data_IF_270633463780
#
_entry.id   IF_270633463780
#
_cell.length_a   1.000
_cell.length_b   1.000
_cell.length_c   1.000
_cell.angle_alpha   90.00
_cell.angle_beta   90.00
_cell.angle_gamma   90.00
#
_symmetry.space_group_name_H-M   'P 1'
#
loop_
_entity.id
_entity.type
_entity.pdbx_description
1 polymer ?
#
# COMPACT_ATOMS: atom_id res chain seq x y z
N UNK A 1 4.02 18.71 -59.38
CA UNK A 1 3.80 18.83 -58.28
C UNK A 1 4.13 19.88 -57.38
N UNK A 2 3.76 21.04 -56.48
CA UNK A 2 4.30 21.81 -55.99
C UNK A 2 3.77 20.95 -54.30
N UNK A 3 4.61 20.59 -53.98
CA UNK A 3 4.51 20.33 -52.24
C UNK A 3 4.22 21.37 -51.55
N UNK A 4 3.38 21.34 -50.87
CA UNK A 4 2.44 22.38 -49.67
C UNK A 4 3.85 22.32 -48.81
N UNK A 5 4.75 23.76 -48.63
CA UNK A 5 5.53 24.11 -47.81
C UNK A 5 4.68 23.93 -46.33
N UNK A 6 5.96 22.69 -45.65
CA UNK A 6 5.54 22.18 -44.28
C UNK A 6 5.99 23.86 -43.07
N UNK A 7 4.66 24.14 -42.17
CA UNK A 7 4.67 25.30 -42.01
C UNK A 7 5.48 24.74 -40.38
N UNK A 8 6.24 25.01 -39.97
CA UNK A 8 6.85 24.52 -38.86
C UNK A 8 6.00 25.65 -37.69
N UNK A 9 5.13 25.49 -36.79
CA UNK A 9 5.54 26.36 -35.62
C UNK A 9 5.64 25.75 -35.01
N UNK A 10 7.13 26.43 -34.23
CA UNK A 10 7.66 26.31 -32.93
C UNK A 10 7.07 27.45 -32.05
N UNK A 11 6.95 26.74 -31.08
CA UNK A 11 7.12 27.66 -29.85
C UNK A 11 7.52 27.92 -28.63
N UNK A 12 8.76 28.73 -28.36
CA UNK A 12 9.71 28.80 -27.15
C UNK A 12 8.91 28.57 -25.68
N UNK A 13 9.05 28.16 -25.02
CA UNK A 13 8.82 28.41 -23.67
C UNK A 13 9.50 28.84 -22.38
N UNK A 14 9.54 29.81 -21.44
CA UNK A 14 10.70 29.92 -20.86
C UNK A 14 10.34 28.95 -19.83
N UNK A 15 11.81 28.25 -19.27
CA UNK A 15 11.86 26.87 -18.62
C UNK A 15 10.95 26.86 -17.23
N UNK A 16 11.31 28.21 -16.84
CA UNK A 16 10.57 28.74 -15.55
C UNK A 16 9.01 28.44 -15.86
N UNK A 17 8.52 28.94 -16.47
CA UNK A 17 7.21 29.08 -16.91
C UNK A 17 6.46 27.14 -17.39
N UNK A 18 7.43 26.86 -17.90
CA UNK A 18 6.97 25.02 -18.13
C UNK A 18 7.06 24.40 -17.04
N UNK A 19 8.26 25.02 -15.83
CA UNK A 19 8.14 24.37 -15.03
C UNK A 19 7.01 24.56 -13.96
N UNK A 20 6.48 25.66 -14.03
CA UNK A 20 5.36 26.01 -12.93
C UNK A 20 3.89 25.54 -13.56
N UNK A 21 4.30 25.89 -14.90
CA UNK A 21 2.37 25.53 -15.39
C UNK A 21 2.39 23.90 -16.02
N UNK A 22 3.01 22.93 -16.01
CA UNK A 22 3.17 21.38 -16.16
C UNK A 22 3.65 20.84 -15.46
N UNK A 23 5.03 20.87 -14.69
CA UNK A 23 5.55 20.14 -13.67
C UNK A 23 5.22 20.00 -12.79
N UNK A 24 4.90 21.26 -12.09
CA UNK A 24 4.06 21.39 -10.70
C UNK A 24 2.79 20.79 -10.67
N UNK A 25 1.91 20.90 -11.37
CA UNK A 25 0.60 20.53 -11.33
C UNK A 25 0.98 18.76 -11.47
N UNK A 26 1.19 18.23 -12.33
CA UNK A 26 1.93 17.03 -12.52
C UNK A 26 2.52 16.52 -10.99
N UNK A 27 3.62 17.32 -10.76
CA UNK A 27 4.39 16.39 -9.35
C UNK A 27 3.01 16.62 -8.34
N UNK A 28 2.19 17.59 -8.15
CA UNK A 28 0.91 17.73 -7.29
C UNK A 28 0.24 16.51 -7.07
N UNK A 29 0.05 16.13 -8.35
CA UNK A 29 -0.99 14.67 -8.66
C UNK A 29 -0.73 13.90 -8.29
N UNK A 30 0.65 13.46 -8.87
CA UNK A 30 1.93 12.24 -8.23
C UNK A 30 1.99 11.91 -6.76
N UNK A 31 2.20 13.20 -6.29
CA UNK A 31 2.29 13.07 -4.78
C UNK A 31 0.90 13.06 -3.67
N UNK A 32 -0.23 13.59 -4.44
CA UNK A 32 -1.26 12.78 -3.70
C UNK A 32 -2.18 12.05 -4.51
N UNK A 33 -2.40 11.35 -5.56
CA UNK A 33 -2.66 10.28 -5.71
C UNK A 33 -1.93 8.83 -6.04
N UNK A 34 -0.66 8.80 -6.00
CA UNK A 34 0.28 7.45 -5.97
C UNK A 34 1.32 7.50 -5.18
N UNK A 35 1.55 8.49 -4.63
CA UNK A 35 2.87 8.35 -3.66
C UNK A 35 2.61 8.46 -2.06
N UNK A 36 1.50 9.42 -1.59
CA UNK A 36 1.43 9.39 -0.07
C UNK A 36 0.11 8.41 0.07
N UNK A 37 -0.24 7.96 1.26
CA UNK A 37 -1.24 7.30 1.94
C UNK A 37 -2.43 8.34 2.49
N UNK A 38 -3.58 8.32 2.28
CA UNK A 38 -4.17 9.05 3.39
C UNK A 38 -4.30 8.88 5.03
N UNK A 39 -3.77 9.95 5.84
CA UNK A 39 -3.73 9.44 7.24
C UNK A 39 -4.94 9.34 8.28
N UNK A 40 -6.40 8.94 7.43
CA UNK A 40 -7.48 8.33 7.80
C UNK A 40 -7.97 6.66 7.46
N UNK A 41 -7.19 6.17 6.97
CA UNK A 41 -7.16 5.03 5.82
C UNK A 41 -6.24 4.49 5.75
N UNK A 42 -4.95 5.33 5.30
CA UNK A 42 -3.40 4.52 5.28
C UNK A 42 -3.55 3.92 4.00
N UNK A 43 -4.53 4.37 2.96
CA UNK A 43 -4.58 3.87 1.81
C UNK A 43 -3.97 4.78 0.63
N UNK A 44 -2.96 4.67 -0.51
CA UNK A 44 -2.63 5.61 -1.59
C UNK A 44 -4.49 4.97 -2.62
N UNK A 45 -4.39 6.06 -2.91
CA UNK A 45 -5.89 5.85 -4.19
C UNK A 45 -6.17 4.73 -4.90
N UNK A 46 -5.52 4.17 -5.41
CA UNK A 46 -5.34 3.21 -6.42
C UNK A 46 -5.96 1.97 -5.31
N UNK A 47 -5.62 1.88 -4.26
CA UNK A 47 -5.96 0.95 -3.65
C UNK A 47 -7.33 1.09 -2.86
N UNK A 48 -7.75 2.30 -2.76
CA UNK A 48 -8.99 2.90 -1.99
C UNK A 48 -10.06 2.62 -3.40
N UNK A 49 -9.85 2.40 -4.54
CA UNK A 49 -10.56 2.25 -5.74
C UNK A 49 -11.33 0.68 -5.61
N UNK A 50 -10.05 0.01 -5.55
CA UNK A 50 -10.09 -1.09 -5.57
C UNK A 50 -10.95 -1.36 -4.71
N UNK A 51 -10.84 -1.53 -3.28
CA UNK A 51 -11.67 -1.82 -1.62
C UNK A 51 -12.93 -1.33 -2.10
N UNK A 52 -13.23 -0.08 -2.22
CA UNK A 52 -14.88 0.80 -2.67
C UNK A 52 -15.18 -0.01 -3.48
N UNK A 53 -15.10 -0.24 -4.69
CA UNK A 53 -15.27 -1.07 -5.98
C UNK A 53 -15.81 -2.49 -5.50
N UNK A 54 -14.99 -2.89 -4.75
CA UNK A 54 -15.58 -4.27 -4.22
C UNK A 54 -16.72 -4.36 -3.04
N UNK A 55 -16.56 -2.91 -2.30
CA UNK A 55 -17.64 -3.13 -1.59
C UNK A 55 -18.90 -2.53 -2.32
N UNK A 56 -18.59 -2.00 -3.31
CA UNK A 56 -20.23 -1.26 -3.98
C UNK A 56 -20.76 -2.70 -4.80
N UNK A 57 -19.79 -3.07 -5.45
CA UNK A 57 -20.59 -4.37 -5.97
C UNK A 57 -20.61 -6.13 -5.54
N UNK A 58 -20.77 -5.76 -3.61
CA UNK A 58 -20.91 -6.80 -2.58
C UNK A 58 -19.70 -8.03 -3.06
N UNK A 59 -18.27 -7.62 -3.32
CA UNK A 59 -17.39 -8.50 -3.43
C UNK A 59 -16.35 -8.70 -1.97
N UNK A 60 -17.93 -8.91 -1.18
CA UNK A 60 -16.62 -8.99 0.39
C UNK A 60 -16.84 -10.13 1.00
N UNK A 61 -16.61 -10.22 2.27
CA UNK A 61 -16.58 -11.61 2.80
C UNK A 61 -17.80 -12.27 3.02
N UNK A 62 -19.18 -11.82 3.30
CA UNK A 62 -20.14 -12.41 3.07
C UNK A 62 -20.62 -12.85 1.62
N UNK A 63 -19.96 -13.03 0.77
CA UNK A 63 -20.69 -12.90 -0.80
C UNK A 63 -19.33 -13.95 -1.30
N UNK A 64 -19.60 -14.53 -2.50
CA UNK A 64 -18.64 -15.43 -2.79
C UNK A 64 -17.86 -14.91 -3.51
N UNK A 65 -16.39 -15.23 -3.57
CA UNK A 65 -14.89 -14.98 -4.50
C UNK A 65 -15.55 -14.78 -5.81
N UNK A 66 -15.37 -13.79 -6.83
CA UNK A 66 -15.49 -14.10 -8.16
C UNK A 66 -14.12 -13.49 -8.81
N UNK A 67 -13.84 -13.87 -10.39
CA UNK A 67 -12.77 -14.11 -11.11
C UNK A 67 -12.15 -12.36 -10.62
N UNK A 68 -10.91 -12.35 -10.64
CA UNK A 68 -10.42 -10.80 -10.43
C UNK A 68 -10.52 -9.96 -11.38
N UNK A 69 -10.56 -10.39 -12.59
CA UNK A 69 -11.52 -9.08 -13.74
C UNK A 69 -12.51 -8.54 -13.31
N UNK A 70 -13.04 -9.10 -12.53
CA UNK A 70 -14.34 -8.31 -12.34
C UNK A 70 -14.04 -7.07 -11.03
N UNK A 71 -13.09 -7.55 -9.90
CA UNK A 71 -12.46 -6.53 -9.33
C UNK A 71 -11.58 -5.38 -10.15
N UNK A 72 -11.07 -5.75 -11.21
CA UNK A 72 -10.41 -4.91 -12.23
C UNK A 72 -11.02 -4.03 -13.17
N UNK A 73 -12.20 -4.59 -13.29
CA UNK A 73 -12.62 -3.94 -14.26
C UNK A 73 -13.68 -2.83 -13.37
N UNK A 74 -14.58 -3.33 -11.82
CA UNK A 74 -15.28 -2.37 -11.35
C UNK A 74 -14.23 -1.16 -10.63
N UNK A 75 -12.76 -1.13 -10.73
CA UNK A 75 -11.75 -0.44 -9.75
C UNK A 75 -11.73 0.70 -11.07
N UNK A 76 -11.94 0.15 -12.46
CA UNK A 76 -11.02 0.91 -13.58
C UNK A 76 -12.51 2.25 -13.63
N UNK A 77 -14.11 1.81 -13.01
CA UNK A 77 -15.05 2.86 -12.82
C UNK A 77 -13.94 4.29 -12.50
N UNK A 78 -12.95 3.85 -11.34
CA UNK A 78 -12.67 5.58 -10.74
C UNK A 78 -10.95 5.70 -11.17
N UNK A 79 -10.34 4.82 -11.56
CA UNK A 79 -9.37 4.74 -11.63
C UNK A 79 -8.79 4.94 -13.38
N UNK A 80 -8.46 5.88 -13.76
CA UNK A 80 -8.08 6.07 -15.35
C UNK A 80 -6.62 5.60 -15.82
N UNK A 81 -6.22 4.20 -14.73
CA UNK A 81 -4.77 4.18 -15.09
C UNK A 81 -5.24 2.48 -15.33
N UNK A 82 -4.00 1.52 -16.35
CA UNK A 82 -4.37 0.53 -16.62
C UNK A 82 -4.78 -0.86 -15.82
N UNK A 83 -5.44 -2.04 -16.37
CA UNK A 83 -5.66 -3.05 -15.92
C UNK A 83 -4.60 -3.08 -14.94
N UNK A 84 -3.37 -3.64 -15.64
CA UNK A 84 -2.26 -4.28 -15.20
C UNK A 84 -1.67 -3.86 -13.71
N UNK A 85 -2.00 -2.35 -14.08
CA UNK A 85 -1.28 -2.10 -12.43
C UNK A 85 -2.69 -2.24 -11.62
N UNK A 86 -3.74 -2.18 -11.41
CA UNK A 86 -5.35 -2.68 -10.59
C UNK A 86 -4.71 -3.70 -10.45
N UNK A 87 -4.68 -4.73 -10.99
CA UNK A 87 -4.09 -6.39 -10.85
C UNK A 87 -3.12 -6.60 -9.88
N UNK A 88 -2.28 -5.85 -10.25
CA UNK A 88 -0.64 -5.71 -9.06
C UNK A 88 -0.90 -4.94 -7.92
N UNK A 89 -1.99 -3.94 -7.90
CA UNK A 89 -2.26 -3.79 -6.59
C UNK A 89 -3.32 -4.26 -6.06
N UNK A 90 -4.40 -5.04 -6.53
CA UNK A 90 -4.93 -6.49 -5.86
C UNK A 90 -4.26 -6.93 -5.03
N UNK A 91 -3.36 -7.61 -6.26
CA UNK A 91 -2.69 -8.92 -5.70
C UNK A 91 -2.02 -8.81 -4.21
N UNK A 92 -1.30 -7.61 -4.34
CA UNK A 92 -0.19 -7.46 -3.73
C UNK A 92 -1.33 -7.18 -2.25
N UNK A 93 -2.73 -6.35 -1.99
CA UNK A 93 -2.89 -6.33 -0.80
C UNK A 93 -3.57 -8.05 -0.44
N UNK A 94 -3.53 -9.00 -1.11
CA UNK A 94 -3.48 -10.35 -0.72
C UNK A 94 -2.58 -10.85 -0.26
N UNK A 95 -0.96 -10.71 -0.36
CA UNK A 95 -0.11 -11.20 -0.23
C UNK A 95 0.12 -10.90 1.56
N UNK A 96 0.34 -12.59 2.21
CA UNK A 96 0.84 -12.49 3.10
C UNK A 96 2.54 -11.76 3.72
N UNK A 97 3.04 -12.14 2.63
CA UNK A 97 4.31 -11.73 2.55
C UNK A 97 4.67 -10.21 2.29
N UNK A 98 3.80 -9.51 2.01
CA UNK A 98 3.76 -8.08 1.50
C UNK A 98 3.22 -7.31 2.30
N UNK A 99 1.60 -7.77 2.85
CA UNK A 99 1.32 -7.09 3.77
C UNK A 99 1.34 -7.51 5.21
N UNK A 100 1.40 -6.96 6.41
CA UNK A 100 1.38 -7.44 7.72
C UNK A 100 -0.26 -7.85 8.09
N UNK A 101 -1.26 -7.16 7.15
CA UNK A 101 -2.69 -7.56 7.50
C UNK A 101 -3.23 -7.40 5.95
N UNK A 102 -2.88 -8.66 5.05
CA UNK A 102 -3.98 -8.54 4.00
C UNK A 102 -5.50 -8.09 4.33
N UNK A 103 -5.77 -7.49 3.26
CA UNK A 103 -7.39 -7.07 2.82
C UNK A 103 -7.80 -7.76 2.17
N UNK A 104 -7.06 -8.29 1.21
CA UNK A 104 -7.98 -9.15 -0.02
C UNK A 104 -7.97 -10.37 0.25
N UNK A 105 -8.71 -11.69 -0.31
CA UNK A 105 -9.11 -12.53 -0.46
C UNK A 105 -8.82 -13.31 -1.69
N UNK A 106 -7.69 -13.89 -1.58
CA UNK A 106 -7.31 -14.83 -3.20
C UNK A 106 -7.60 -16.30 -3.19
N UNK A 107 -8.62 -16.61 -4.18
CA UNK A 107 -8.09 -18.08 -4.50
C UNK A 107 -7.02 -18.23 -5.67
N UNK A 108 -6.20 -18.91 -6.27
CA UNK A 108 -5.43 -19.32 -7.08
C UNK A 108 -4.02 -18.58 -6.57
N UNK A 109 -2.71 -19.13 -7.81
CA UNK A 109 -1.42 -18.34 -7.80
C UNK A 109 -1.37 -16.77 -7.24
N UNK A 110 -1.52 -16.18 -6.28
CA UNK A 110 -1.09 -14.76 -6.24
C UNK A 110 0.41 -14.81 -6.00
N UNK A 111 1.46 -15.57 -6.14
CA UNK A 111 2.74 -15.27 -6.30
C UNK A 111 3.58 -15.90 -5.22
N UNK A 112 4.87 -15.87 -5.05
CA UNK A 112 5.48 -16.54 -4.04
C UNK A 112 6.92 -15.60 -4.19
N UNK A 113 7.24 -15.43 -2.76
CA UNK A 113 8.77 -14.88 -2.80
C UNK A 113 9.77 -15.91 -2.88
N UNK A 114 9.13 -16.95 -2.26
CA UNK A 114 10.21 -17.83 -1.82
C UNK A 114 10.41 -18.96 -2.93
N UNK A 115 9.40 -18.67 -3.96
CA UNK A 115 9.44 -19.43 -5.44
C UNK A 115 10.29 -19.04 -6.35
N UNK A 116 10.31 -17.44 -6.05
CA UNK A 116 10.61 -16.52 -6.97
C UNK A 116 9.08 -15.91 -8.15
N UNK A 117 8.13 -16.82 -7.83
CA UNK A 117 6.76 -17.19 -8.99
C UNK A 117 6.16 -16.28 -9.37
N UNK A 118 5.74 -15.02 -9.93
CA UNK A 118 5.06 -14.24 -10.23
C UNK A 118 3.31 -14.53 -10.34
N UNK A 119 2.32 -13.68 -9.78
CA UNK A 119 0.98 -13.98 -9.61
C UNK A 119 0.20 -14.17 -11.01
N UNK A 120 -0.79 -15.18 -11.15
CA UNK A 120 -1.20 -16.06 -12.28
C UNK A 120 -2.37 -14.41 -12.81
N UNK A 121 -2.62 -14.59 -14.42
CA UNK A 121 -3.38 -13.62 -14.95
C UNK A 121 -4.65 -13.61 -13.91
N UNK A 122 -5.21 -12.19 -14.28
CA UNK A 122 -6.77 -12.01 -13.86
C UNK A 122 -8.04 -12.80 -14.28
N UNK A 123 -7.91 -13.88 -15.43
CA UNK A 123 -8.71 -14.82 -15.40
C UNK A 123 -8.56 -16.11 -14.50
N UNK A 124 -7.75 -16.43 -13.90
CA UNK A 124 -7.00 -17.47 -13.18
C UNK A 124 -7.45 -17.11 -11.90
N UNK A 125 -6.98 -15.78 -10.79
CA UNK A 125 -7.65 -15.49 -9.90
C UNK A 125 -9.51 -15.42 -9.75
N UNK A 126 -9.23 -15.94 -8.26
CA UNK A 126 -10.67 -15.54 -7.52
C UNK A 126 -10.07 -14.38 -6.13
N UNK A 127 -10.85 -13.44 -6.36
CA UNK A 127 -11.02 -12.54 -5.10
C UNK A 127 -12.29 -11.60 -4.44
N UNK A 128 -12.27 -11.07 -3.08
CA UNK A 128 -13.45 -10.25 -2.49
C UNK A 128 -12.45 -9.65 -1.28
N UNK A 129 -12.78 -8.55 -0.64
CA UNK A 129 -12.37 -8.20 0.77
C UNK A 129 -12.64 -9.52 1.67
N UNK A 130 -11.82 -9.47 2.60
CA UNK A 130 -11.88 -9.79 3.86
C UNK A 130 -12.44 -9.58 4.70
N UNK A 131 -12.39 -9.75 6.34
CA UNK A 131 -13.01 -9.39 6.98
C UNK A 131 -12.47 -7.92 7.66
N UNK A 132 -10.84 -7.43 7.26
CA UNK A 132 -10.26 -6.43 7.41
C UNK A 132 -10.95 -5.27 6.65
N UNK A 133 -10.79 -5.39 5.22
CA UNK A 133 -11.65 -5.10 4.59
C UNK A 133 -12.92 -4.56 4.98
N UNK A 134 -13.66 -5.37 5.07
CA UNK A 134 -15.14 -5.02 5.65
C UNK A 134 -15.25 -4.21 6.94
N UNK A 135 -13.88 -4.84 7.73
CA UNK A 135 -14.45 -3.88 8.68
C UNK A 135 -13.95 -1.85 8.47
N UNK A 136 -13.08 -2.36 7.29
CA UNK A 136 -12.77 -0.51 6.79
C UNK A 136 -13.59 0.16 6.32
N UNK A 137 -14.86 -0.81 5.31
CA UNK A 137 -16.00 -0.54 4.45
C UNK A 137 -17.06 -0.53 5.21
N UNK A 138 -17.81 -0.56 5.83
CA UNK A 138 -19.33 -1.31 6.29
C UNK A 138 -19.76 -0.35 7.16
N UNK A 139 -19.09 0.99 7.32
CA UNK A 139 -19.70 2.37 7.92
C UNK A 139 -19.97 2.85 6.95
N UNK A 140 -19.36 3.00 5.48
CA UNK A 140 -20.07 3.71 4.26
C UNK A 140 -21.61 3.83 4.52
N UNK A 141 -21.96 2.68 4.81
CA UNK A 141 -23.88 2.28 4.98
C UNK A 141 -24.06 3.57 5.96
N UNK A 142 -23.85 3.87 6.86
CA UNK A 142 -23.87 5.22 7.38
C UNK A 142 -23.76 5.97 7.39
N UNK A 143 -23.22 6.52 6.07
CA UNK A 143 -22.93 7.80 5.73
C UNK A 143 -21.88 8.48 6.66
N UNK A 144 -20.82 7.85 6.91
CA UNK A 144 -19.76 8.48 7.85
C UNK A 144 -19.12 9.49 7.26
N UNK A 145 -19.00 8.99 6.23
CA UNK A 145 -17.97 10.00 4.91
C UNK A 145 -18.35 10.94 4.74
N UNK A 146 -17.95 12.28 5.15
CA UNK A 146 -18.15 14.14 4.25
C UNK A 146 -17.76 14.25 3.16
N UNK A 147 -16.66 13.77 2.76
CA UNK A 147 -15.86 14.29 1.63
C UNK A 147 -16.34 13.03 0.75
N UNK A 148 -16.79 13.36 -0.41
CA UNK A 148 -17.06 12.81 -2.05
C UNK A 148 -16.57 13.51 -3.03
N UNK A 149 -16.08 12.60 -4.18
CA UNK A 149 -15.45 13.10 -5.22
C UNK A 149 -16.26 12.56 -6.76
N UNK A 150 -16.45 12.97 -7.92
CA UNK A 150 -16.35 12.50 -9.03
C UNK A 150 -15.24 11.82 -9.28
N UNK A 151 -15.44 10.62 -10.14
CA UNK A 151 -14.74 9.84 -10.46
C UNK A 151 -14.39 10.75 -12.36
N UNK A 152 -13.22 10.24 -13.19
CA UNK A 152 -12.77 11.02 -13.82
C UNK A 152 -13.22 11.04 -15.06
N UNK A 153 -14.89 10.38 -15.17
CA UNK A 153 -16.14 10.62 -16.36
C UNK A 153 -16.99 11.32 -15.92
N UNK A 154 -16.86 11.91 -14.19
CA UNK A 154 -18.28 12.29 -13.74
C UNK A 154 -19.06 11.79 -14.18
N UNK A 155 -19.31 10.58 -13.77
CA UNK A 155 -21.02 9.87 -13.42
C UNK A 155 -21.17 9.00 -12.36
N UNK A 156 -19.71 9.18 -11.95
CA UNK A 156 -20.14 8.26 -10.01
C UNK A 156 -18.76 9.00 -9.28
N UNK A 157 -19.63 8.98 -8.10
CA UNK A 157 -18.80 9.02 -7.06
C UNK A 157 -18.48 8.51 -6.11
N UNK A 158 -16.67 8.53 -5.66
CA UNK A 158 -16.06 8.11 -4.48
C UNK A 158 -15.67 8.56 -3.21
N UNK A 159 -15.34 8.02 -1.77
CA UNK A 159 -15.34 8.31 -0.66
C UNK A 159 -13.96 8.72 -1.22
N UNK A 160 -13.00 10.20 -0.40
CA UNK A 160 -12.24 10.31 -0.44
C UNK A 160 -11.06 9.56 0.39
N UNK A 161 -11.52 8.92 1.28
CA UNK A 161 -10.97 8.02 2.03
C UNK A 161 -12.01 6.74 2.65
N UNK A 162 -11.97 5.98 3.02
CA UNK A 162 -12.88 4.34 3.88
C UNK A 162 -12.86 5.09 5.52
N UNK A 163 -13.96 4.93 5.69
CA UNK A 163 -13.80 5.00 7.17
C UNK A 163 -13.43 3.81 8.07
N UNK A 164 -12.24 3.81 8.02
CA UNK A 164 -11.17 2.39 8.44
C UNK A 164 -11.22 2.94 10.79
N UNK A 165 -11.80 1.93 11.34
CA UNK A 165 -11.94 1.54 12.61
C UNK A 165 -10.29 1.69 12.90
N UNK A 166 -9.55 1.52 12.32
CA UNK A 166 -8.38 1.25 13.30
C UNK A 166 -7.12 2.34 12.73
N UNK A 167 -5.94 2.54 12.69
CA UNK A 167 -5.48 3.26 12.21
C UNK A 167 -4.00 2.48 11.07
N UNK A 168 -4.89 2.19 9.90
CA UNK A 168 -3.95 1.14 9.08
C UNK A 168 -3.09 1.25 8.42
N UNK A 169 -2.53 2.68 7.90
CA UNK A 169 -1.53 3.14 7.61
C UNK A 169 0.11 2.69 8.80
N UNK A 170 -0.67 2.46 10.00
CA UNK A 170 0.14 1.78 11.03
C UNK A 170 0.65 0.61 10.99
N UNK A 171 -0.62 -0.05 11.15
CA UNK A 171 -0.38 -1.49 10.88
C UNK A 171 0.16 -2.03 9.77
N UNK A 172 -0.50 -1.69 8.63
CA UNK A 172 0.42 -2.00 6.95
C UNK A 172 1.89 -1.54 6.72
N UNK A 173 1.79 -0.33 7.57
CA UNK A 173 2.76 0.41 6.73
C UNK A 173 2.11 1.16 5.43
N UNK A 174 3.25 2.08 4.21
CA UNK A 174 3.47 2.63 3.41
C UNK A 174 4.86 2.88 2.90
N UNK A 175 4.76 2.47 1.49
CA UNK A 175 5.85 2.94 1.09
C UNK A 175 5.57 3.32 -0.06
N UNK A 176 6.31 5.21 -0.74
CA UNK A 176 6.15 5.77 -1.58
C UNK A 176 6.88 6.68 -2.12
N UNK A 177 7.17 6.91 -3.41
CA UNK A 177 7.71 7.60 -3.83
C UNK A 177 7.22 8.50 -5.01
N UNK A 178 7.33 9.68 -4.71
CA UNK A 178 7.07 10.85 -5.37
C UNK A 178 7.61 11.74 -5.77
N UNK A 179 7.39 12.69 -6.40
CA UNK A 179 8.11 14.08 -7.08
C UNK A 179 9.05 14.60 -5.77
N UNK A 180 10.05 14.68 -5.80
CA UNK A 180 10.95 15.64 -4.71
C UNK A 180 10.10 15.16 -3.05
N UNK A 181 9.54 14.35 -2.66
CA UNK A 181 9.16 13.70 -1.82
C UNK A 181 9.17 11.79 -1.93
N UNK A 182 9.83 11.32 -0.60
CA UNK A 182 9.12 9.57 -0.16
C UNK A 182 8.31 9.80 0.98
N UNK A 183 8.01 9.06 1.37
CA UNK A 183 7.03 8.22 2.33
C UNK A 183 7.60 6.94 2.77
N UNK A 184 8.01 6.52 4.26
CA UNK A 184 8.51 5.29 4.58
C UNK A 184 7.69 4.96 5.98
N UNK A 185 6.32 4.51 5.88
CA UNK A 185 6.08 4.03 7.35
C UNK A 185 6.19 2.66 7.27
N UNK A 186 6.48 2.26 8.75
CA UNK A 186 6.90 0.50 8.82
C UNK A 186 5.34 0.22 9.34
N UNK A 187 5.37 -1.41 9.10
CA UNK A 187 4.25 -1.81 9.57
C UNK A 187 4.74 -2.34 11.09
N UNK A 188 3.23 -2.41 11.91
CA UNK A 188 3.52 -2.71 13.12
C UNK A 188 1.98 -3.81 13.45
N UNK A 189 1.97 -3.96 14.78
CA UNK A 189 1.39 -5.21 15.42
C UNK A 189 -0.07 -4.40 15.84
N UNK A 190 -1.47 -4.99 15.55
CA UNK A 190 -2.68 -4.57 15.52
C UNK A 190 -2.95 -3.73 16.67
N UNK A 191 -2.75 -5.13 17.51
CA UNK A 191 -2.69 -4.97 19.20
C UNK A 191 -2.55 -3.81 19.52
N UNK A 192 -0.29 -3.34 19.39
CA UNK A 192 -0.29 -2.44 20.15
C UNK A 192 0.10 -1.36 19.58
N UNK A 193 -0.80 -0.95 17.89
CA UNK A 193 -1.31 -0.01 17.64
C UNK A 193 -2.71 0.70 18.18
N UNK A 194 -3.22 -0.48 18.69
CA UNK A 194 -4.75 -0.26 19.20
C UNK A 194 -4.44 0.35 20.72
N UNK A 195 -3.40 -0.25 20.99
CA UNK A 195 -3.29 -0.09 23.01
C UNK A 195 -2.52 1.34 22.73
N UNK A 196 -2.18 2.04 21.79
CA UNK A 196 -1.16 2.70 21.66
C UNK A 196 -2.25 4.04 21.56
N UNK A 197 -3.15 3.48 20.92
CA UNK A 197 -4.09 4.30 20.49
C UNK A 197 -5.47 4.89 21.63
N UNK A 198 -5.51 3.97 22.65
CA UNK A 198 -6.04 3.73 23.60
C UNK A 198 -5.78 4.65 25.01
N UNK A 199 -4.06 4.23 25.10
CA UNK A 199 -3.04 5.33 25.94
C UNK A 199 -3.10 6.96 25.59
N UNK A 200 -3.27 7.16 24.14
CA UNK A 200 -3.52 8.06 23.69
C UNK A 200 -4.70 9.29 24.23
N UNK A 201 -6.06 8.15 24.00
CA UNK A 201 -7.43 8.99 24.66
C UNK A 201 -7.79 9.05 25.68
N UNK A 202 -6.84 8.14 26.31
CA UNK A 202 -6.42 8.32 28.08
C UNK A 202 -5.70 9.44 28.45
N UNK A 203 -4.31 9.83 27.90
CA UNK A 203 -3.36 10.45 28.30
C UNK A 203 -3.06 10.80 27.17
N UNK A 204 -3.35 12.41 26.23
CA UNK A 204 -3.24 12.86 25.01
C UNK A 204 -1.90 13.41 24.99
N UNK A 205 -1.16 13.79 26.39
CA UNK A 205 0.06 13.89 26.44
C UNK A 205 0.88 13.00 26.88
N UNK A 206 0.76 11.36 26.40
CA UNK A 206 1.53 10.40 26.59
C UNK A 206 2.99 10.73 25.76
N UNK A 207 4.28 10.30 26.42
CA UNK A 207 5.28 10.54 25.93
C UNK A 207 5.75 9.46 24.68
N UNK A 208 6.43 9.39 24.14
CA UNK A 208 7.08 8.58 23.08
C UNK A 208 7.12 7.03 23.22
N UNK A 209 7.79 6.95 24.38
CA UNK A 209 8.00 5.67 25.37
C UNK A 209 6.96 4.70 25.68
N UNK A 210 5.64 5.63 26.21
CA UNK A 210 4.24 5.01 26.62
C UNK A 210 3.62 4.09 25.18
N UNK A 211 3.71 4.67 24.05
CA UNK A 211 3.12 4.89 22.86
C UNK A 211 3.93 3.95 21.85
N UNK A 212 4.86 3.88 22.13
CA UNK A 212 6.08 2.95 20.88
C UNK A 212 5.60 1.63 20.69
N UNK A 213 5.78 1.45 19.28
CA UNK A 213 5.25 0.37 19.56
C UNK A 213 6.20 -0.24 17.76
N UNK A 214 6.59 -1.44 18.36
CA UNK A 214 8.16 -1.97 17.93
C UNK A 214 7.40 -1.93 16.20
N UNK A 215 8.16 -2.33 15.11
CA UNK A 215 7.95 -2.97 13.65
C UNK A 215 7.85 -4.16 13.77
N UNK A 216 6.68 -4.78 13.54
CA UNK A 216 6.30 -6.12 12.95
C UNK A 216 6.27 -6.31 11.45
N UNK A 217 7.03 -6.64 10.53
CA UNK A 217 7.44 -6.83 9.32
C UNK A 217 6.44 -8.36 9.06
N UNK A 218 5.90 -8.10 7.88
CA UNK A 218 5.00 -9.77 7.81
C UNK A 218 5.81 -10.69 7.47
N UNK A 219 7.05 -11.13 7.19
CA UNK A 219 7.67 -12.23 6.99
C UNK A 219 8.49 -12.29 8.28
N UNK A 220 8.81 -11.88 9.34
CA UNK A 220 9.35 -11.73 10.41
C UNK A 220 11.06 -11.05 10.67
N UNK A 221 11.78 -12.10 11.07
CA UNK A 221 12.75 -11.58 11.48
C UNK A 221 13.34 -10.79 12.40
N UNK A 222 14.56 -10.25 12.94
CA UNK A 222 15.47 -9.71 13.88
C UNK A 222 15.32 -8.55 14.18
N UNK A 223 14.78 -7.04 14.52
CA UNK A 223 15.97 -5.64 14.18
C UNK A 223 16.70 -5.91 15.23
N UNK A 224 18.05 -5.71 15.01
CA UNK A 224 19.42 -5.92 15.52
C UNK A 224 19.92 -4.31 15.90
N UNK A 225 19.60 -3.41 15.39
CA UNK A 225 19.44 -1.85 15.86
C UNK A 225 18.06 -1.17 16.40
N UNK A 226 17.69 -1.77 17.67
CA UNK A 226 16.49 -1.39 18.28
C UNK A 226 16.54 0.30 18.63
N UNK A 227 17.60 0.25 19.18
CA UNK A 227 17.57 2.10 19.81
C UNK A 227 17.62 3.14 17.86
N UNK A 228 18.26 2.45 17.42
CA UNK A 228 18.39 3.40 15.81
C UNK A 228 17.68 3.70 15.27
N UNK A 229 16.65 2.83 15.42
CA UNK A 229 15.38 2.58 14.25
C UNK A 229 14.08 3.23 15.57
N UNK A 230 14.42 2.96 16.76
CA UNK A 230 13.08 3.76 17.44
C UNK A 230 13.60 5.48 17.96
N UNK A 231 14.81 5.59 17.55
CA UNK A 231 15.33 7.34 17.42
C UNK A 231 14.90 7.68 15.96
N UNK A 232 14.66 6.84 15.07
CA UNK A 232 14.43 7.24 13.79
C UNK A 232 13.20 7.28 13.56
N UNK A 233 11.61 6.59 14.45
CA UNK A 233 10.83 6.32 14.54
C UNK A 233 10.13 7.60 15.45
N UNK A 234 10.69 8.05 16.45
CA UNK A 234 10.28 9.51 16.92
C UNK A 234 10.75 10.79 16.40
N UNK A 235 11.71 10.69 15.25
CA UNK A 235 11.74 11.83 14.64
C UNK A 235 11.72 11.99 12.93
N UNK A 236 11.04 10.82 12.57
CA UNK A 236 10.87 10.47 11.10
C UNK A 236 12.09 10.53 10.52
N UNK A 237 12.84 10.56 11.00
CA UNK A 237 14.23 10.25 9.80
C UNK A 237 15.25 9.74 10.36
N UNK A 238 15.81 9.02 10.21
CA UNK A 238 17.29 8.26 10.77
C UNK A 238 17.78 7.26 9.96
N UNK A 239 18.38 6.21 10.67
CA UNK A 239 18.65 4.72 10.25
C UNK A 239 17.78 3.77 9.96
N UNK A 240 17.74 3.23 8.99
CA UNK A 240 17.22 2.04 8.57
C UNK A 240 17.23 0.90 9.38
N UNK A 241 16.17 -0.18 9.52
CA UNK A 241 16.55 -1.40 10.18
C UNK A 241 17.14 -1.95 9.91
N UNK A 242 18.12 -2.81 10.68
CA UNK A 242 18.83 -4.08 10.13
C UNK A 242 18.09 -5.14 10.68
N UNK A 243 18.19 -5.83 9.71
CA UNK A 243 16.94 -7.00 9.84
C UNK A 243 17.92 -8.46 9.75
N UNK A 244 18.03 -9.19 10.76
CA UNK A 244 18.34 -10.57 11.01
C UNK A 244 17.63 -11.66 10.58
N UNK A 245 17.86 -12.45 9.84
CA UNK A 245 16.81 -13.97 9.78
C UNK A 245 16.84 -14.53 10.98
N UNK A 246 16.10 -15.72 11.36
CA UNK A 246 15.63 -16.57 12.28
C UNK A 246 16.16 -17.82 11.58
N UNK A 247 17.65 -18.27 11.82
CA UNK A 247 18.09 -20.00 11.57
C UNK A 247 18.58 -20.72 12.43
N UNK A 248 18.06 -21.74 12.48
CA UNK A 248 18.46 -22.58 13.26
C UNK A 248 19.57 -23.86 12.91
N UNK A 249 20.31 -24.39 12.70
CA UNK A 249 21.32 -25.91 12.97
C UNK A 249 20.64 -26.56 12.98
N UNK A 250 20.42 -27.83 12.40
CA UNK A 250 19.81 -29.21 12.60
C UNK A 250 21.25 -30.12 12.70
N UNK A 251 21.94 -30.20 13.81
CA UNK A 251 23.27 -31.03 13.94
C UNK A 251 23.19 -32.38 13.13
N UNK A 252 21.57 -33.25 13.69
CA UNK A 252 21.65 -34.54 13.24
C UNK A 252 20.81 -34.98 11.53
N UNK A 253 20.55 -33.93 11.11
CA UNK A 253 20.82 -33.83 9.28
C UNK A 253 21.38 -32.66 8.38
N UNK A 254 22.60 -32.37 9.08
CA UNK A 254 23.63 -31.67 8.88
C UNK A 254 23.08 -29.94 7.82
N UNK A 255 21.76 -29.87 8.29
CA UNK A 255 21.16 -28.82 7.44
C UNK A 255 20.82 -27.52 8.40
N UNK A 256 21.21 -25.83 7.71
CA UNK A 256 20.58 -24.96 8.32
C UNK A 256 19.10 -24.35 7.97
N UNK A 257 18.04 -24.77 8.72
CA UNK A 257 16.82 -24.07 8.56
C UNK A 257 16.45 -22.48 8.92
N UNK A 258 16.08 -21.75 8.19
CA UNK A 258 15.56 -20.73 7.82
C UNK A 258 14.24 -20.53 7.93
N UNK A 259 14.04 -20.25 9.40
CA UNK A 259 11.89 -20.03 9.50
C UNK A 259 12.18 -18.58 9.54
N UNK A 260 12.57 -17.26 9.17
CA UNK A 260 12.20 -16.35 8.97
C UNK A 260 12.92 -15.40 8.16
N UNK A 261 12.39 -15.10 7.12
CA UNK A 261 13.37 -14.41 6.14
C UNK A 261 12.79 -12.87 6.02
N UNK A 262 13.17 -11.77 5.59
CA UNK A 262 12.56 -10.77 5.39
C UNK A 262 12.93 -10.19 3.61
N UNK A 263 11.62 -9.83 3.02
CA UNK A 263 11.43 -9.48 1.91
C UNK A 263 12.78 -8.57 1.52
N UNK A 264 13.67 -8.25 2.27
CA UNK A 264 14.36 -7.07 2.32
C UNK A 264 15.90 -7.61 1.84
N UNK A 265 15.85 -9.02 2.60
CA UNK A 265 17.06 -9.96 1.39
C UNK A 265 17.05 -10.97 0.79
N UNK A 266 15.54 -10.59 0.25
CA UNK A 266 15.58 -11.62 -1.17
C UNK A 266 15.75 -10.68 -2.62
N UNK A 267 15.11 -9.11 -2.19
CA UNK A 267 14.89 -7.92 -3.24
C UNK A 267 16.42 -7.55 -3.26
N UNK A 268 17.34 -7.50 -2.47
CA UNK A 268 18.30 -6.39 -2.39
C UNK A 268 19.67 -8.07 -2.38
N UNK A 269 20.05 -8.64 -3.21
CA UNK A 269 21.16 -9.63 -3.30
C UNK A 269 22.65 -9.03 -2.75
N UNK A 270 22.82 -9.83 -1.81
CA UNK A 270 24.00 -8.73 -1.22
C UNK A 270 25.30 -8.63 -2.15
N UNK A 271 25.76 -7.48 -2.31
CA UNK A 271 26.81 -7.77 -2.88
C UNK A 271 27.97 -7.35 -2.48
N UNK A 272 28.57 -8.91 -2.36
CA UNK A 272 29.60 -9.27 -1.34
C UNK A 272 30.88 -8.41 -2.12
N UNK A 273 31.08 -6.91 -1.25
CA UNK A 273 32.35 -6.94 -1.89
C UNK A 273 33.91 -7.01 -1.88
#
# INVERSE_FOLDING_TARGET
>A
LIMPEIQYYSSSWEVSDALQGFYTPYASYVIQTRALPDARDGLKTGARFILYSQYKDKLTIKNKRRKAVATVSAAMRFSPHGDASILGTAVRLSQDFSMRYPVIEVQGNNGSYLAGDDYSQARYLEMRGNDIAYEMTYLLEKNTVDKWKMNYTNEEKYPTYLPSKFPFALVNGSFGIGVACASSVPPHNLIDVCNAAITLINKPNASFEEIYCPIDFPSGGTIINEDAVKESLKNGRGKAALIRASIEYNSDENELIVYELSLIHISEPTRHS
#
